data_IF_566622749073
#
_entry.id   IF_566622749073
#
_cell.length_a   1.000
_cell.length_b   1.000
_cell.length_c   1.000
_cell.angle_alpha   90.00
_cell.angle_beta   90.00
_cell.angle_gamma   90.00
#
_symmetry.space_group_name_H-M   'P 1'
#
loop_
_entity.id
_entity.type
_entity.pdbx_description
1 polymer ?
#
# COMPACT_ATOMS: atom_id res chain seq x y z
N UNK A 1 -9.22 23.40 -0.59
CA UNK A 1 -8.52 22.17 -0.88
C UNK A 1 -8.35 22.34 -2.65
N UNK A 2 -7.44 22.22 -3.37
CA UNK A 2 -7.75 22.72 -4.77
C UNK A 2 -7.98 21.46 -5.35
N UNK A 3 -9.73 21.55 -5.98
CA UNK A 3 -10.56 20.46 -6.69
C UNK A 3 -9.32 20.05 -7.75
N UNK A 4 -8.67 19.50 -7.65
CA UNK A 4 -8.13 18.83 -9.50
C UNK A 4 -9.12 18.03 -9.98
N UNK A 5 -9.35 18.80 -11.68
CA UNK A 5 -10.68 17.70 -12.02
C UNK A 5 -9.66 16.42 -12.36
N UNK A 6 -10.30 14.88 -11.58
CA UNK A 6 -9.52 13.58 -12.22
C UNK A 6 -9.67 13.41 -13.66
N UNK A 7 -8.40 13.73 -14.11
CA UNK A 7 -7.49 13.58 -15.35
C UNK A 7 -7.67 11.79 -15.59
N UNK A 8 -8.44 11.17 -16.04
CA UNK A 8 -8.22 9.96 -16.40
C UNK A 8 -9.13 9.84 -18.13
N UNK A 9 -8.28 8.51 -18.62
CA UNK A 9 -9.05 7.96 -19.62
C UNK A 9 -10.02 7.06 -19.60
N UNK A 10 -11.18 6.57 -20.16
CA UNK A 10 -12.18 5.42 -20.36
C UNK A 10 -11.38 4.44 -21.36
N UNK A 11 -11.04 3.67 -20.22
CA UNK A 11 -10.73 1.61 -20.87
C UNK A 11 -11.86 0.76 -20.80
N UNK A 12 -11.92 0.18 -21.72
CA UNK A 12 -12.84 -1.33 -21.97
C UNK A 12 -12.29 -2.30 -20.66
N UNK A 13 -13.18 -2.70 -20.69
CA UNK A 13 -12.65 -3.70 -19.52
C UNK A 13 -12.94 -5.17 -20.47
N UNK A 14 -11.91 -5.52 -20.38
CA UNK A 14 -11.76 -7.04 -21.30
C UNK A 14 -12.39 -8.37 -20.44
N UNK A 15 -12.39 -9.19 -20.84
CA UNK A 15 -12.31 -10.92 -20.49
C UNK A 15 -11.88 -10.74 -18.93
N UNK A 16 -12.75 -11.42 -18.41
CA UNK A 16 -11.98 -11.66 -16.89
C UNK A 16 -11.59 -10.72 -15.93
N UNK A 17 -12.00 -9.69 -16.39
CA UNK A 17 -11.98 -8.64 -15.50
C UNK A 17 -10.39 -7.72 -15.71
N UNK A 18 -9.87 -8.64 -16.64
CA UNK A 18 -8.79 -7.68 -17.22
C UNK A 18 -8.83 -6.11 -17.37
N UNK A 19 -8.01 -5.28 -17.02
CA UNK A 19 -8.09 -4.03 -17.24
C UNK A 19 -6.55 -3.99 -17.72
N UNK A 20 -6.65 -2.38 -19.02
CA UNK A 20 -5.07 -2.24 -20.07
C UNK A 20 -4.84 -0.84 -19.51
N UNK A 21 -3.68 -0.84 -18.52
CA UNK A 21 -2.82 0.27 -18.01
C UNK A 21 -2.70 1.10 -19.51
N UNK A 22 -3.09 2.62 -19.52
CA UNK A 22 -2.98 3.27 -20.65
C UNK A 22 -1.12 3.44 -20.69
N UNK A 23 -0.64 3.43 -21.83
CA UNK A 23 0.70 3.63 -21.85
C UNK A 23 1.34 4.91 -21.27
N UNK A 24 0.55 5.62 -21.34
CA UNK A 24 0.96 7.62 -20.73
C UNK A 24 1.49 6.98 -18.97
N UNK A 25 0.49 6.42 -18.70
CA UNK A 25 0.65 6.00 -17.10
C UNK A 25 1.29 4.98 -16.50
N UNK A 26 1.81 3.96 -17.66
CA UNK A 26 2.72 3.15 -17.28
C UNK A 26 4.03 3.42 -17.63
N UNK A 27 4.57 4.42 -18.70
CA UNK A 27 5.60 4.88 -18.34
C UNK A 27 5.62 6.32 -17.04
N UNK A 28 4.92 6.55 -17.07
CA UNK A 28 4.89 8.09 -16.00
C UNK A 28 5.11 6.95 -14.42
N UNK A 29 4.05 5.44 -14.04
CA UNK A 29 4.90 5.01 -12.77
C UNK A 29 5.65 3.77 -13.11
N UNK A 30 7.13 3.76 -14.26
CA UNK A 30 8.08 3.41 -14.59
C UNK A 30 7.65 1.44 -14.52
N UNK A 31 6.48 0.85 -14.62
CA UNK A 31 5.74 -0.35 -14.66
C UNK A 31 6.40 -1.09 -15.94
N UNK A 32 6.94 -2.25 -15.30
CA UNK A 32 7.32 -3.68 -16.41
C UNK A 32 6.38 -4.24 -16.06
N UNK A 33 6.71 -5.16 -17.23
CA UNK A 33 5.86 -6.46 -17.48
C UNK A 33 6.01 -7.51 -16.64
N UNK A 34 5.01 -8.15 -15.65
CA UNK A 34 5.14 -9.17 -14.63
C UNK A 34 5.19 -8.47 -13.84
N UNK A 35 5.31 -7.24 -13.12
CA UNK A 35 5.67 -6.44 -12.04
C UNK A 35 4.45 -6.52 -10.90
N UNK A 36 4.61 -7.13 -9.72
CA UNK A 36 3.45 -7.32 -9.18
C UNK A 36 2.66 -5.59 -8.75
N UNK A 37 1.26 -5.94 -8.92
CA UNK A 37 0.68 -4.54 -8.00
C UNK A 37 -0.18 -4.60 -6.99
N UNK A 38 0.18 -3.75 -6.43
CA UNK A 38 -1.08 -3.44 -5.26
C UNK A 38 -2.40 -3.02 -5.99
N UNK A 39 -3.36 -3.73 -4.87
CA UNK A 39 -4.91 -3.50 -5.61
C UNK A 39 -6.06 -3.60 -4.40
N UNK A 40 -6.57 -2.78 -4.26
CA UNK A 40 -7.53 -2.06 -3.06
C UNK A 40 -8.72 -1.46 -3.48
N UNK A 41 -10.08 -1.82 -2.73
CA UNK A 41 -10.94 -0.86 -2.58
C UNK A 41 -10.88 0.13 -2.05
N UNK A 42 -11.24 1.56 -2.47
CA UNK A 42 -11.43 2.68 -1.76
C UNK A 42 -12.74 3.42 -2.11
N UNK A 43 -13.46 3.72 -1.42
CA UNK A 43 -14.72 4.42 -1.93
C UNK A 43 -15.40 4.36 -3.19
N UNK A 44 -15.24 2.92 -3.34
CA UNK A 44 -16.14 2.45 -4.22
C UNK A 44 -15.03 2.61 -5.65
N UNK A 45 -14.20 3.12 -5.46
CA UNK A 45 -12.87 3.26 -6.98
C UNK A 45 -11.90 1.73 -6.56
N UNK A 46 -11.11 1.10 -7.58
CA UNK A 46 -10.75 -0.16 -7.71
C UNK A 46 -9.11 1.15 -7.63
N UNK A 47 -8.26 1.30 -6.74
CA UNK A 47 -7.09 1.17 -6.70
C UNK A 47 -5.70 0.79 -6.61
N UNK A 48 -5.04 0.88 -8.18
CA UNK A 48 -3.80 -0.13 -8.19
C UNK A 48 -3.00 1.30 -8.19
N UNK A 49 -1.71 0.31 -7.34
CA UNK A 49 -0.66 0.81 -7.48
C UNK A 49 0.66 0.10 -7.14
N UNK A 50 1.74 1.02 -7.49
CA UNK A 50 2.71 0.26 -7.64
C UNK A 50 3.43 -0.37 -6.54
N UNK A 51 4.00 -2.11 -6.18
CA UNK A 51 4.67 -2.65 -4.93
C UNK A 51 5.87 -2.22 -4.81
N UNK A 52 6.11 -1.24 -4.02
CA UNK A 52 7.55 -0.76 -3.33
C UNK A 52 8.38 -1.66 -2.81
N UNK A 53 9.05 -3.05 -2.95
CA UNK A 53 9.58 -4.05 -2.19
C UNK A 53 10.37 -2.89 -1.09
N UNK A 54 10.58 -2.53 -0.12
CA UNK A 54 11.30 -1.93 0.44
C UNK A 54 11.64 -3.38 1.62
N UNK A 55 12.86 -3.46 1.41
CA UNK A 55 14.06 -4.40 2.31
C UNK A 55 13.36 -3.69 3.81
N UNK A 56 13.21 -4.55 5.40
CA UNK A 56 12.79 -3.68 6.18
C UNK A 56 14.16 -3.38 6.94
N UNK A 57 14.77 -2.56 6.62
CA UNK A 57 15.73 -1.66 7.10
C UNK A 57 14.89 -0.97 8.14
N UNK A 58 14.94 -1.87 9.16
CA UNK A 58 14.39 -0.98 10.36
C UNK A 58 15.16 0.08 10.73
N UNK A 59 14.58 1.50 11.05
CA UNK A 59 15.22 2.54 11.91
C UNK A 59 14.58 2.68 13.09
N UNK A 60 14.46 1.55 13.75
CA UNK A 60 13.77 1.52 14.72
C UNK A 60 14.86 0.81 15.93
N UNK A 61 15.37 2.27 16.71
CA UNK A 61 15.89 1.64 17.94
C UNK A 61 15.38 0.37 18.61
N UNK A 62 16.86 -0.46 18.76
CA UNK A 62 16.96 -1.65 19.44
C UNK A 62 15.93 -1.86 21.08
N UNK A 63 14.77 -1.21 20.81
CA UNK A 63 14.19 -1.71 21.96
C UNK A 63 12.71 -2.42 21.98
N UNK A 64 12.66 -2.86 20.56
CA UNK A 64 11.39 -3.58 20.02
C UNK A 64 11.47 -4.80 19.48
N UNK A 65 12.82 -5.49 19.55
CA UNK A 65 12.69 -6.80 18.61
C UNK A 65 11.59 -7.78 19.56
N UNK A 66 10.94 -8.24 18.78
CA UNK A 66 10.22 -9.50 19.12
C UNK A 66 11.19 -10.53 19.81
N UNK A 67 10.67 -11.12 21.12
CA UNK A 67 11.46 -11.88 21.58
C UNK A 67 10.85 -12.76 22.58
N UNK A 68 10.90 -14.02 22.05
CA UNK A 68 9.38 -15.01 22.40
C UNK A 68 9.74 -15.70 24.05
N UNK A 69 10.99 -14.97 24.57
CA UNK A 69 11.40 -15.79 25.86
C UNK A 69 11.15 -14.67 26.64
N UNK A 70 10.67 -13.37 26.25
CA UNK A 70 10.77 -12.16 27.18
C UNK A 70 8.69 -11.63 27.21
N UNK A 71 8.32 -11.56 25.32
CA UNK A 71 7.00 -11.22 25.26
C UNK A 71 6.51 -12.12 25.87
N UNK A 72 5.14 -11.79 25.98
CA UNK A 72 3.82 -12.48 26.02
C UNK A 72 3.06 -13.01 24.62
N UNK A 73 2.44 -14.00 24.33
CA UNK A 73 1.98 -14.44 22.86
C UNK A 73 1.30 -12.93 22.58
N UNK A 74 0.59 -12.38 23.33
CA UNK A 74 -0.09 -10.95 22.47
C UNK A 74 0.88 -9.95 22.21
N UNK A 75 1.44 -10.03 23.00
CA UNK A 75 2.89 -8.94 22.91
C UNK A 75 3.43 -8.99 21.70
N UNK A 76 3.94 -10.62 21.99
CA UNK A 76 4.92 -10.79 20.44
C UNK A 76 3.93 -10.38 19.26
N UNK A 77 2.76 -11.19 19.42
CA UNK A 77 2.11 -11.12 17.84
C UNK A 77 1.61 -9.70 17.50
N UNK A 78 1.55 -8.63 18.20
CA UNK A 78 2.03 -7.49 18.23
C UNK A 78 2.64 -6.74 17.47
N UNK A 79 4.29 -7.12 17.79
CA UNK A 79 5.24 -6.78 17.63
C UNK A 79 6.09 -7.56 16.25
N UNK A 80 5.09 -8.78 15.85
CA UNK A 80 5.71 -9.50 14.23
C UNK A 80 4.76 -9.00 13.62
N UNK A 81 3.62 -8.74 13.62
CA UNK A 81 2.22 -8.41 12.94
C UNK A 81 2.57 -6.96 12.50
N UNK A 82 3.63 -6.57 11.87
CA UNK A 82 3.93 -5.36 11.67
C UNK A 82 3.06 -4.90 10.34
N UNK A 83 1.97 -4.24 10.10
CA UNK A 83 1.18 -3.80 9.26
C UNK A 83 1.15 -2.28 8.67
N UNK A 84 1.90 -2.94 7.53
CA UNK A 84 1.68 -1.29 7.24
C UNK A 84 0.16 0.10 6.98
N UNK A 85 -0.44 -0.69 6.80
CA UNK A 85 -2.09 -0.05 7.62
C UNK A 85 -1.70 0.22 8.45
N UNK A 86 -1.75 -0.46 9.70
CA UNK A 86 -1.71 0.55 11.37
C UNK A 86 -0.92 1.85 10.94
N UNK A 87 0.27 1.50 10.52
CA UNK A 87 0.66 3.36 10.23
C UNK A 87 0.05 4.29 9.52
N UNK A 88 -0.25 3.96 7.97
CA UNK A 88 -1.50 4.73 7.21
C UNK A 88 -2.36 4.85 8.08
N UNK A 89 -3.05 4.51 8.77
CA UNK A 89 -4.52 4.64 9.77
C UNK A 89 -3.95 5.70 11.08
N UNK A 90 -2.96 5.47 11.40
CA UNK A 90 -2.65 6.25 12.66
C UNK A 90 -2.21 7.62 12.21
N UNK A 91 -1.23 7.78 10.75
CA UNK A 91 -1.05 8.92 10.33
C UNK A 91 -2.38 9.86 9.77
N UNK A 92 -3.33 9.22 9.28
CA UNK A 92 -4.90 9.73 9.20
C UNK A 92 -5.59 10.06 9.82
N UNK A 93 -5.54 9.25 11.03
CA UNK A 93 -6.11 9.80 12.48
C UNK A 93 -5.60 11.40 13.09
N UNK A 94 -4.13 11.19 13.06
CA UNK A 94 -3.45 12.23 13.21
C UNK A 94 -3.83 13.56 12.68
N UNK A 95 -4.18 13.38 11.26
CA UNK A 95 -4.50 14.61 10.40
C UNK A 95 -5.68 14.57 10.26
N UNK A 96 -6.80 13.89 10.89
CA UNK A 96 -7.82 14.68 11.12
C UNK A 96 -8.35 14.64 12.68
N UNK A 97 -7.57 15.04 13.40
CA UNK A 97 -7.61 15.80 14.38
C UNK A 97 -7.69 17.71 14.00
#
# INVERSE_FOLDING_TARGET
>A
MKTTMPVGELVKLMDRGVITVPTKYRKKLNLKKGELLNIFDWEGLLIVSPVDITPQTMPYRIADKPDWTKDSPSQYLKKVRYNKLEKLWAKRTQEGW
#
